data_IF_025189049315
#
_entry.id   IF_025189049315
#
_cell.length_a   1.000
_cell.length_b   1.000
_cell.length_c   1.000
_cell.angle_alpha   90.00
_cell.angle_beta   90.00
_cell.angle_gamma   90.00
#
_symmetry.space_group_name_H-M   'P 1'
#
loop_
_entity.id
_entity.type
_entity.pdbx_description
1 polymer ?
#
# COMPACT_ATOMS: atom_id res chain seq x y z
N UNK A 1 7.56 -17.38 0.39
CA UNK A 1 7.76 -15.90 0.52
C UNK A 1 6.36 -15.10 0.04
N UNK A 2 6.82 -15.18 -0.93
CA UNK A 2 5.90 -14.42 -1.63
C UNK A 2 4.31 -14.58 -1.84
N UNK A 3 4.45 -16.02 -2.13
CA UNK A 3 2.57 -16.53 -2.10
C UNK A 3 2.01 -16.83 -0.52
N UNK A 4 2.91 -16.53 0.28
CA UNK A 4 2.66 -16.89 1.43
C UNK A 4 2.79 -15.70 1.96
N UNK A 5 2.78 -14.79 1.71
CA UNK A 5 2.71 -13.03 1.89
C UNK A 5 1.18 -12.43 1.41
N UNK A 6 1.18 -13.29 0.34
CA UNK A 6 -0.54 -13.16 -0.42
C UNK A 6 -1.26 -13.78 0.24
N UNK A 7 -1.07 -14.82 0.53
CA UNK A 7 -1.92 -15.98 1.73
C UNK A 7 -2.87 -15.02 2.66
N UNK A 8 -1.48 -13.95 4.30
CA UNK A 8 -1.95 -13.56 4.84
C UNK A 8 -3.03 -12.46 4.47
N UNK A 9 -3.24 -11.90 3.68
CA UNK A 9 -4.38 -11.40 3.09
C UNK A 9 -5.69 -12.04 3.15
N UNK A 10 -5.87 -13.15 2.35
CA UNK A 10 -6.95 -13.99 1.83
C UNK A 10 -7.13 -14.66 3.50
N UNK A 11 -6.38 -15.11 4.14
CA UNK A 11 -6.91 -15.79 5.46
C UNK A 11 -6.91 -14.49 6.42
N UNK A 12 -6.72 -13.45 6.60
CA UNK A 12 -7.19 -12.91 7.34
C UNK A 12 -7.06 -12.82 9.30
N UNK A 13 -6.27 -13.87 9.04
CA UNK A 13 -6.14 -14.21 10.90
C UNK A 13 -4.90 -13.43 11.62
N UNK A 14 -4.98 -13.31 12.85
CA UNK A 14 -4.13 -12.25 13.56
C UNK A 14 -3.25 -13.45 14.01
N UNK A 15 -1.90 -12.88 13.84
CA UNK A 15 -0.69 -13.43 14.29
C UNK A 15 0.12 -14.28 12.98
N UNK A 16 -0.20 -14.51 12.42
CA UNK A 16 -0.09 -14.86 10.64
C UNK A 16 0.73 -14.22 10.21
N UNK A 17 0.83 -13.10 10.08
CA UNK A 17 1.77 -12.02 9.52
C UNK A 17 2.89 -12.15 10.83
N UNK A 18 3.13 -11.66 11.77
CA UNK A 18 4.21 -12.36 12.60
C UNK A 18 5.03 -13.51 12.36
N UNK A 19 4.82 -14.39 12.70
CA UNK A 19 5.18 -15.89 11.52
C UNK A 19 5.73 -15.49 10.25
N UNK A 20 5.23 -15.00 9.16
CA UNK A 20 5.90 -14.75 8.05
C UNK A 20 7.04 -13.44 8.17
N UNK A 21 7.04 -12.46 9.54
CA UNK A 21 8.02 -11.95 8.91
C UNK A 21 9.20 -12.46 9.71
N UNK A 22 9.19 -13.25 10.80
CA UNK A 22 10.01 -13.67 11.24
C UNK A 22 10.80 -14.94 10.33
N UNK A 23 9.91 -15.89 9.51
CA UNK A 23 10.85 -16.58 8.64
C UNK A 23 10.96 -15.71 7.34
N UNK A 24 10.40 -14.68 6.76
CA UNK A 24 11.48 -13.65 6.21
C UNK A 24 12.61 -13.03 6.07
N UNK A 25 12.33 -12.69 7.88
CA UNK A 25 14.25 -12.18 8.15
C UNK A 25 15.08 -13.06 8.24
N UNK A 26 14.68 -14.64 8.70
CA UNK A 26 16.06 -15.72 8.81
C UNK A 26 16.02 -15.73 7.22
N UNK A 27 15.32 -15.88 6.35
CA UNK A 27 15.67 -16.28 4.88
C UNK A 27 16.41 -15.49 4.20
N UNK A 28 17.24 -15.93 3.32
CA UNK A 28 18.59 -15.68 2.40
C UNK A 28 17.46 -14.73 1.12
N UNK A 29 16.26 -14.87 1.31
CA UNK A 29 15.95 -13.85 0.14
C UNK A 29 16.01 -12.51 0.20
N UNK A 30 15.98 -11.87 -0.96
CA UNK A 30 15.32 -10.64 -1.00
C UNK A 30 14.54 -9.26 -0.40
N UNK A 31 13.44 -10.37 0.38
CA UNK A 31 12.91 -9.83 1.23
C UNK A 31 12.85 -9.37 3.19
N UNK A 32 14.39 -9.38 3.26
CA UNK A 32 14.77 -9.40 4.79
C UNK A 32 14.65 -8.26 4.92
N UNK A 33 15.01 -7.16 4.51
CA UNK A 33 15.33 -5.60 4.83
C UNK A 33 13.54 -5.18 4.93
N UNK A 34 12.59 -5.96 3.65
CA UNK A 34 11.40 -5.46 3.59
C UNK A 34 10.76 -6.09 4.77
N UNK A 35 10.65 -7.05 5.44
CA UNK A 35 10.32 -8.17 6.71
C UNK A 35 10.77 -7.06 7.99
N UNK A 36 12.12 -6.83 7.76
CA UNK A 36 12.70 -5.79 9.33
C UNK A 36 11.89 -4.61 9.60
N UNK A 37 12.15 -4.31 7.82
CA UNK A 37 10.72 -2.44 8.25
C UNK A 37 9.49 -2.71 8.53
N UNK A 38 8.95 -3.97 8.32
CA UNK A 38 7.03 -4.45 8.22
C UNK A 38 7.38 -4.54 9.72
N UNK A 39 8.07 -4.24 11.34
CA UNK A 39 7.97 -4.98 12.22
C UNK A 39 7.95 -3.13 12.76
N UNK A 40 8.25 -2.49 11.97
CA UNK A 40 7.95 -0.74 12.34
C UNK A 40 6.56 -0.54 12.55
N UNK A 41 5.85 -0.94 11.84
CA UNK A 41 4.88 -0.81 10.98
C UNK A 41 3.67 -1.64 11.24
N UNK A 42 4.15 -2.77 12.10
CA UNK A 42 3.60 -3.94 12.63
C UNK A 42 1.97 -4.12 12.84
N UNK A 43 1.77 -3.16 13.82
CA UNK A 43 0.03 -2.87 14.14
C UNK A 43 -0.87 -2.03 12.55
N UNK A 44 -0.09 -1.14 12.14
CA UNK A 44 -0.58 -1.26 11.03
C UNK A 44 -1.23 -1.78 9.62
N UNK A 45 -0.31 -2.65 9.44
CA UNK A 45 -0.01 -3.93 8.30
C UNK A 45 -1.24 -5.00 8.70
N UNK A 46 -0.93 -5.30 10.06
CA UNK A 46 -1.65 -6.68 11.14
C UNK A 46 -3.01 -5.92 10.61
N UNK A 47 -3.64 -4.59 11.03
CA UNK A 47 -4.76 -4.18 10.87
C UNK A 47 -5.27 -4.45 9.72
N UNK A 48 -4.49 -3.74 8.37
CA UNK A 48 -4.70 -3.63 7.23
C UNK A 48 -4.90 -5.45 6.27
N UNK A 49 -4.63 -6.92 7.10
CA UNK A 49 -4.55 -8.00 6.84
C UNK A 49 -5.89 -8.44 7.43
N UNK A 50 -6.08 -8.13 9.04
CA UNK A 50 -7.61 -8.87 9.78
C UNK A 50 -8.90 -8.03 9.22
N UNK A 51 -8.83 -6.38 8.95
CA UNK A 51 -9.54 -5.94 8.66
C UNK A 51 -10.41 -5.95 6.69
N UNK A 52 -11.25 -6.02 6.81
CA UNK A 52 -12.38 -6.08 5.94
C UNK A 52 -12.13 -4.58 4.98
N UNK A 53 -12.03 -3.67 5.33
CA UNK A 53 -11.58 -2.63 4.87
C UNK A 53 -10.28 -2.68 3.96
N UNK A 54 -10.56 -1.76 2.71
CA UNK A 54 -9.28 -1.60 1.83
C UNK A 54 -9.03 -0.09 1.67
N UNK A 55 -7.80 0.36 1.58
CA UNK A 55 -7.14 1.27 1.34
C UNK A 55 -7.59 2.04 0.12
N UNK A 56 -8.14 1.14 -0.91
CA UNK A 56 -7.91 0.83 -2.23
C UNK A 56 -9.02 2.15 -2.88
N UNK A 57 -9.90 2.40 -2.01
CA UNK A 57 -10.28 3.57 -2.25
C UNK A 57 -9.95 4.88 -2.27
N UNK A 58 -8.84 5.23 -1.48
CA UNK A 58 -8.07 6.37 -0.82
C UNK A 58 -6.96 6.35 -2.17
N UNK A 59 -6.52 4.96 -2.38
CA UNK A 59 -5.27 5.11 -3.04
C UNK A 59 -5.69 5.05 -4.56
N UNK A 60 -6.62 4.48 -5.03
CA UNK A 60 -7.22 5.14 -6.20
C UNK A 60 -7.69 6.54 -6.78
N UNK A 61 -8.17 7.39 -5.65
CA UNK A 61 -7.81 8.78 -5.36
C UNK A 61 -6.47 9.56 -5.96
N UNK A 62 -5.46 8.88 -4.92
CA UNK A 62 -4.44 9.64 -4.76
C UNK A 62 -3.77 8.94 -6.35
N UNK A 63 -4.13 8.31 -6.68
CA UNK A 63 -3.34 7.69 -8.15
C UNK A 63 -3.64 8.27 -9.42
N UNK A 64 -4.99 9.04 -9.24
CA UNK A 64 -5.71 10.08 -10.09
C UNK A 64 -5.25 10.98 -10.33
N UNK A 65 -4.78 11.26 -8.93
CA UNK A 65 -4.37 13.08 -8.76
C UNK A 65 -2.84 12.97 -9.19
N UNK A 66 -2.16 12.04 -8.73
CA UNK A 66 -0.72 11.86 -9.48
C UNK A 66 -0.87 11.94 -11.21
N UNK A 67 -1.76 10.79 -11.65
CA UNK A 67 -2.00 11.32 -12.99
C UNK A 67 -2.16 12.24 -13.51
N UNK A 68 -2.86 12.99 -13.46
CA UNK A 68 -3.50 14.66 -13.72
C UNK A 68 -2.44 15.30 -13.37
N UNK A 69 -1.61 15.16 -12.34
CA UNK A 69 -0.39 15.88 -12.28
C UNK A 69 0.37 15.76 -13.13
N UNK A 70 1.09 14.52 -13.61
CA UNK A 70 2.06 13.69 -14.38
C UNK A 70 1.99 14.23 -16.21
N UNK A 71 0.65 14.18 -16.25
CA UNK A 71 -0.30 14.68 -17.94
C UNK A 71 -0.05 16.18 -17.86
N UNK A 72 0.56 16.91 -16.78
CA UNK A 72 0.41 18.59 -17.31
C UNK A 72 2.02 18.62 -16.63
N UNK A 73 2.69 17.60 -16.99
CA UNK A 73 4.41 17.37 -16.63
C UNK A 73 4.83 18.18 -15.51
N UNK A 74 4.09 17.69 -14.45
CA UNK A 74 4.35 18.41 -13.08
C UNK A 74 4.12 19.95 -13.39
N UNK A 75 4.13 20.48 -14.21
CA UNK A 75 3.88 21.94 -14.01
C UNK A 75 2.61 22.99 -13.28
N UNK A 76 1.77 22.18 -12.85
CA UNK A 76 0.46 22.16 -12.33
C UNK A 76 1.17 23.05 -10.81
N UNK A 77 0.67 24.09 -10.42
CA UNK A 77 -0.08 24.69 -9.21
C UNK A 77 -0.94 24.37 -8.75
N UNK A 78 -1.02 24.56 -7.13
CA UNK A 78 -2.23 24.06 -6.64
C UNK A 78 -3.47 24.28 -7.12
N UNK A 79 -3.55 25.41 -7.50
CA UNK A 79 -4.94 25.94 -8.17
C UNK A 79 -4.89 25.32 -9.28
N UNK A 80 -4.26 25.17 -10.43
CA UNK A 80 -4.50 24.55 -11.61
C UNK A 80 -4.76 22.85 -11.90
N UNK A 81 -4.03 22.58 -10.31
CA UNK A 81 -4.06 20.98 -10.00
C UNK A 81 -6.36 20.73 -9.64
N UNK A 82 -6.09 21.59 -8.83
CA UNK A 82 -7.36 21.71 -8.32
C UNK A 82 -8.41 21.78 -9.35
N UNK A 83 -8.44 22.95 -10.31
CA UNK A 83 -9.24 23.14 -11.63
C UNK A 83 -9.54 21.65 -12.36
N UNK A 84 -7.89 21.20 -12.29
CA UNK A 84 -8.08 19.66 -13.14
C UNK A 84 -9.39 18.11 -12.37
N UNK A 85 -8.69 18.06 -11.44
CA UNK A 85 -9.26 17.53 -10.44
C UNK A 85 -10.49 17.49 -10.37
N UNK A 86 -11.54 18.41 -10.30
CA UNK A 86 -12.83 19.29 -10.26
C UNK A 86 -13.45 19.15 -11.59
N UNK A 87 -12.42 19.20 -12.90
CA UNK A 87 -13.23 19.22 -13.94
C UNK A 87 -13.90 17.93 -14.22
N UNK A 88 -15.08 18.05 -14.53
CA UNK A 88 -16.16 16.55 -14.88
C UNK A 88 -15.10 16.12 -16.02
N UNK A 89 -14.43 14.87 -15.87
CA UNK A 89 -14.25 13.89 -16.99
C UNK A 89 -15.24 14.16 -17.81
N UNK A 90 -15.62 15.10 -19.04
CA UNK A 90 -16.15 14.45 -20.27
C UNK A 90 -16.25 13.07 -21.37
#
# INVERSE_FOLDING_TARGET
MVKGFKQLFTAKEDGLLKNWIEEAVKSECGLKNFAKNLRKDYEAVNNAVTTTISNGQVEGQVNRIKNIKRKMYGRAGFQLLGKMVLAKSA
#
